data_IF_656621949504
#
_entry.id   IF_656621949504
#
_cell.length_a   1.000
_cell.length_b   1.000
_cell.length_c   1.000
_cell.angle_alpha   90.00
_cell.angle_beta   90.00
_cell.angle_gamma   90.00
#
_symmetry.space_group_name_H-M   'P 1'
#
loop_
_entity.id
_entity.type
_entity.pdbx_description
1 polymer ?
#
# COMPACT_ATOMS: atom_id res chain seq x y z
N UNK A 1 7.74 12.22 24.27
CA UNK A 1 7.02 11.34 25.37
C UNK A 1 6.95 10.01 24.02
N UNK A 2 6.64 8.66 24.69
CA UNK A 2 6.78 7.70 23.25
C UNK A 2 5.81 7.43 23.37
N UNK A 3 5.05 6.90 22.01
CA UNK A 3 4.05 7.40 21.41
C UNK A 3 3.79 5.09 21.21
N UNK A 4 2.97 4.87 21.36
CA UNK A 4 1.99 3.28 21.46
C UNK A 4 1.54 3.43 20.45
N UNK A 5 1.92 2.47 19.25
CA UNK A 5 1.15 2.05 17.89
C UNK A 5 0.16 1.04 18.11
N UNK A 6 -0.78 0.68 17.80
CA UNK A 6 -1.89 -0.35 17.87
C UNK A 6 -1.68 -0.99 16.08
N UNK A 7 -1.62 -2.20 16.88
CA UNK A 7 -0.67 -3.30 15.66
C UNK A 7 -2.36 -4.37 15.22
N UNK A 8 -2.61 -4.47 14.31
CA UNK A 8 -3.44 -5.33 13.48
C UNK A 8 -2.45 -6.13 13.06
N UNK A 9 -2.92 -7.23 13.39
CA UNK A 9 -2.03 -8.32 12.24
C UNK A 9 -2.30 -9.85 12.26
N UNK A 10 -2.40 -9.81 10.89
CA UNK A 10 -3.27 -10.82 9.83
C UNK A 10 -2.23 -11.73 9.48
N UNK A 11 -2.79 -12.98 10.45
CA UNK A 11 -1.86 -14.41 9.53
C UNK A 11 -2.54 -14.92 8.85
N UNK A 12 -1.87 -15.36 7.28
CA UNK A 12 -2.09 -16.45 6.54
C UNK A 12 -2.84 -18.00 6.63
N UNK A 13 -3.04 -18.29 5.80
CA UNK A 13 -3.66 -19.68 6.09
C UNK A 13 -2.35 -20.48 5.93
N UNK A 14 -2.05 -21.75 6.68
CA UNK A 14 -0.74 -22.51 7.22
C UNK A 14 -0.05 -21.78 8.02
N UNK A 15 -0.16 -20.10 8.46
CA UNK A 15 0.60 -19.54 9.30
C UNK A 15 1.79 -19.34 9.14
N UNK A 16 1.87 -19.73 7.57
CA UNK A 16 3.61 -19.12 6.82
C UNK A 16 3.58 -17.73 6.25
N UNK A 17 2.57 -16.90 6.37
CA UNK A 17 2.86 -15.78 6.38
C UNK A 17 2.36 -14.65 7.02
N UNK A 18 2.75 -13.24 7.45
CA UNK A 18 1.56 -12.61 8.62
C UNK A 18 1.85 -11.06 7.77
N UNK A 19 1.39 -10.20 8.01
CA UNK A 19 0.72 -8.91 7.57
C UNK A 19 0.61 -8.29 8.97
N UNK A 20 1.60 -7.47 9.56
CA UNK A 20 1.16 -6.73 10.33
C UNK A 20 0.59 -5.20 9.81
N UNK A 21 -0.84 -4.13 10.28
CA UNK A 21 -0.80 -3.28 9.65
C UNK A 21 -0.63 -2.23 10.68
N UNK A 22 -0.17 -1.21 10.57
CA UNK A 22 0.20 -0.08 11.99
C UNK A 22 -1.90 0.60 11.67
N UNK A 23 -2.33 0.92 12.34
CA UNK A 23 -3.28 1.09 12.67
C UNK A 23 -3.49 2.85 12.65
N UNK A 24 -3.02 2.93 13.61
CA UNK A 24 -2.53 4.88 13.91
C UNK A 24 -1.81 5.46 12.54
N UNK A 25 -1.29 4.56 11.97
CA UNK A 25 -0.40 5.02 10.20
C UNK A 25 -0.66 4.58 9.18
N UNK A 26 -1.64 5.18 8.78
CA UNK A 26 -2.52 4.58 7.83
C UNK A 26 -1.28 4.15 6.17
N UNK A 27 -1.09 2.88 6.06
CA UNK A 27 -0.19 2.87 5.02
C UNK A 27 1.21 1.95 5.59
N UNK A 28 1.33 2.54 6.45
CA UNK A 28 2.38 1.30 7.63
C UNK A 28 2.15 -0.21 7.66
N UNK A 29 2.79 -0.46 6.85
CA UNK A 29 2.66 -2.05 6.87
C UNK A 29 3.86 -2.99 6.57
N UNK A 30 3.97 -4.50 7.25
CA UNK A 30 5.22 -4.81 7.22
C UNK A 30 4.53 -6.57 6.74
N UNK A 31 5.42 -6.99 6.33
CA UNK A 31 5.10 -8.78 6.14
C UNK A 31 6.13 -9.72 6.04
N UNK A 32 6.06 -10.77 7.01
CA UNK A 32 7.17 -11.28 7.59
C UNK A 32 6.33 -13.23 7.59
N UNK A 33 7.58 -13.96 7.72
CA UNK A 33 6.86 -15.45 7.59
C UNK A 33 5.89 -15.59 8.52
N UNK A 34 5.85 -15.34 9.79
CA UNK A 34 5.82 -15.32 11.48
C UNK A 34 5.12 -14.13 12.06
N UNK A 35 3.72 -14.75 12.76
CA UNK A 35 3.78 -13.19 13.86
C UNK A 35 4.70 -12.79 14.33
N UNK A 36 5.45 -13.63 14.85
CA UNK A 36 6.20 -13.41 16.46
C UNK A 36 7.59 -12.36 15.52
N UNK A 37 7.74 -12.70 14.68
CA UNK A 37 8.92 -11.80 13.75
C UNK A 37 8.20 -10.38 12.87
N UNK A 38 7.39 -10.60 12.71
CA UNK A 38 6.24 -9.65 12.02
C UNK A 38 6.17 -8.50 13.52
N UNK A 39 5.19 -8.99 14.51
CA UNK A 39 5.92 -7.96 16.05
C UNK A 39 6.69 -7.56 16.14
N UNK A 40 7.83 -8.50 16.62
CA UNK A 40 9.07 -7.88 16.99
C UNK A 40 10.03 -7.05 16.22
N UNK A 41 9.07 -7.04 14.67
CA UNK A 41 9.75 -6.21 13.71
C UNK A 41 9.39 -4.78 13.56
N UNK A 42 7.94 -4.89 13.71
CA UNK A 42 6.93 -4.00 13.76
C UNK A 42 7.61 -2.09 14.28
N UNK A 43 8.09 -1.99 15.58
CA UNK A 43 8.53 -0.83 15.88
C UNK A 43 9.92 -0.35 14.55
N UNK A 44 10.87 -1.37 14.53
CA UNK A 44 11.93 -0.72 13.36
C UNK A 44 10.93 -0.01 11.67
N UNK A 45 9.93 -0.83 11.20
CA UNK A 45 9.34 -0.48 10.37
C UNK A 45 8.86 1.23 10.03
N UNK A 46 7.73 1.02 11.76
CA UNK A 46 7.38 2.46 12.01
C UNK A 46 7.67 3.46 12.05
N UNK A 47 9.63 3.04 12.53
CA UNK A 47 10.44 4.33 12.22
C UNK A 47 11.06 4.52 11.08
N UNK A 48 11.30 3.57 9.94
CA UNK A 48 11.33 3.74 8.69
C UNK A 48 10.57 4.40 7.96
N UNK A 49 9.20 4.15 8.40
CA UNK A 49 8.01 4.60 7.88
C UNK A 49 7.89 6.14 8.18
N UNK A 50 8.13 6.38 9.60
CA UNK A 50 8.04 8.19 10.19
C UNK A 50 9.05 8.63 9.58
N UNK A 51 10.30 7.92 9.66
CA UNK A 51 11.50 8.77 8.74
C UNK A 51 11.18 9.32 7.40
N UNK A 52 9.95 8.08 6.68
CA UNK A 52 10.34 8.68 5.16
C UNK A 52 8.89 9.79 5.20
N UNK A 53 7.99 9.45 5.90
CA UNK A 53 6.80 10.98 5.90
C UNK A 53 8.12 11.84 6.64
N UNK A 54 8.76 11.74 6.94
CA UNK A 54 9.50 13.42 7.95
C UNK A 54 10.54 13.65 6.45
N UNK A 55 10.95 12.93 5.56
CA UNK A 55 11.92 13.24 4.66
C UNK A 55 10.97 13.71 3.50
N UNK A 56 9.78 13.38 3.56
CA UNK A 56 8.85 14.21 2.66
C UNK A 56 7.87 15.64 3.57
N UNK A 57 8.05 16.01 4.32
CA UNK A 57 7.89 17.59 5.21
C UNK A 57 6.60 17.07 6.27
N UNK A 58 6.56 15.83 6.59
CA UNK A 58 5.30 15.59 7.32
C UNK A 58 5.47 16.29 8.96
N UNK A 59 4.73 16.61 9.67
CA UNK A 59 5.40 16.87 10.90
C UNK A 59 5.22 15.79 11.94
N UNK A 60 6.11 14.68 11.45
CA UNK A 60 6.02 13.51 12.74
C UNK A 60 7.73 13.53 13.06
N UNK A 61 7.82 12.74 14.17
CA UNK A 61 9.07 13.05 15.25
C UNK A 61 9.28 11.61 14.46
N UNK A 62 10.99 11.29 13.46
CA UNK A 62 10.77 9.94 13.26
C UNK A 62 11.75 9.38 14.69
N UNK A 63 12.19 10.08 15.26
CA UNK A 63 13.48 9.60 16.50
C UNK A 63 12.36 9.65 17.72
N UNK A 64 11.42 9.73 18.09
CA UNK A 64 10.39 9.71 18.81
C UNK A 64 10.16 8.43 19.30
N UNK A 65 10.59 7.55 20.60
CA UNK A 65 10.57 6.52 20.93
C UNK A 65 9.12 5.63 20.36
N UNK A 66 9.16 4.48 19.87
CA UNK A 66 7.68 3.82 19.33
C UNK A 66 7.75 2.54 20.46
N UNK A 67 6.88 2.21 20.72
CA UNK A 67 5.77 1.57 21.40
C UNK A 67 4.96 0.67 20.65
N UNK A 68 4.73 -0.66 20.91
CA UNK A 68 4.43 -1.20 19.89
C UNK A 68 3.17 -2.21 20.71
N UNK A 69 1.85 -2.19 20.52
CA UNK A 69 1.01 -3.18 20.93
C UNK A 69 -0.61 -3.78 19.79
N UNK A 70 -0.38 -4.87 20.00
CA UNK A 70 -1.18 -5.78 19.18
C UNK A 70 -2.63 -5.85 19.85
N UNK A 71 -3.45 -5.24 19.03
CA UNK A 71 -4.82 -5.23 19.50
C UNK A 71 -5.66 -5.59 18.94
N UNK A 72 -5.87 -6.36 17.72
CA UNK A 72 -6.10 -7.36 17.04
C UNK A 72 -5.50 -8.20 16.39
N UNK A 73 -5.85 -9.70 16.33
CA UNK A 73 -5.41 -10.48 15.07
C UNK A 73 -6.44 -11.56 14.88
N UNK A 74 -6.19 -12.04 13.59
CA UNK A 74 -7.25 -12.41 12.68
C UNK A 74 -6.05 -13.69 12.08
N UNK A 75 -6.78 -14.84 11.45
CA UNK A 75 -6.29 -15.69 10.22
C UNK A 75 -7.01 -15.36 9.20
N UNK A 76 -6.62 -15.25 8.08
CA UNK A 76 -7.04 -14.78 6.92
C UNK A 76 -7.45 -16.21 6.13
N UNK A 77 -8.96 -15.99 5.84
CA UNK A 77 -9.59 -17.44 5.39
C UNK A 77 -9.39 -17.95 4.25
N UNK A 78 -8.35 -16.99 3.09
CA UNK A 78 -8.65 -17.06 1.75
C UNK A 78 -6.67 -16.79 1.99
N UNK A 79 -6.58 -15.65 1.58
CA UNK A 79 -5.19 -14.86 1.23
C UNK A 79 -4.60 -13.81 2.07
N UNK A 80 -4.14 -13.83 2.01
CA UNK A 80 -3.36 -12.69 3.45
C UNK A 80 -3.47 -11.27 2.64
N UNK A 81 -3.75 -10.23 3.34
CA UNK A 81 -4.29 -8.74 2.41
C UNK A 81 -5.82 -8.39 2.46
N UNK A 82 -6.28 -9.34 3.28
CA UNK A 82 -7.60 -9.49 3.37
C UNK A 82 -8.44 -8.82 4.84
N UNK A 83 -7.15 -8.21 5.35
CA UNK A 83 -7.60 -7.64 6.87
C UNK A 83 -9.10 -6.71 6.73
N UNK A 84 -9.86 -6.98 7.82
CA UNK A 84 -10.72 -5.85 7.84
C UNK A 84 -10.56 -5.42 9.24
N UNK A 85 -10.13 -4.06 8.55
CA UNK A 85 -10.32 -2.92 10.13
C UNK A 85 -11.30 -2.62 10.96
N UNK A 86 -11.55 -2.24 11.48
CA UNK A 86 -12.90 -1.69 11.99
C UNK A 86 -12.72 -0.07 11.69
N UNK A 87 -12.03 0.39 12.17
CA UNK A 87 -11.18 1.75 11.40
C UNK A 87 -11.16 2.11 10.19
N UNK A 88 -11.47 1.16 9.07
CA UNK A 88 -11.59 1.16 8.01
C UNK A 88 -12.72 1.75 7.82
N UNK A 89 -13.92 1.52 8.40
CA UNK A 89 -15.10 2.13 8.81
C UNK A 89 -15.44 3.67 8.59
N UNK A 90 -14.49 3.76 9.48
CA UNK A 90 -14.60 5.66 9.30
C UNK A 90 -14.38 6.22 8.57
N UNK A 91 -15.42 7.77 8.02
CA UNK A 91 -15.67 8.00 6.87
C UNK A 91 -14.40 8.92 6.90
N UNK A 92 -13.38 9.43 5.18
CA UNK A 92 -12.87 9.93 5.27
C UNK A 92 -13.29 11.78 4.98
N UNK A 93 -12.45 12.41 5.90
CA UNK A 93 -12.89 14.04 5.94
C UNK A 93 -12.31 14.23 4.40
N UNK A 94 -12.41 15.56 4.03
CA UNK A 94 -11.63 16.77 2.73
C UNK A 94 -10.06 16.24 3.46
N UNK A 95 -10.07 16.97 4.63
CA UNK A 95 -8.38 17.06 4.97
C UNK A 95 -7.69 15.34 4.63
N UNK A 96 -8.43 14.44 5.42
CA UNK A 96 -7.71 13.29 5.05
C UNK A 96 -7.45 12.63 3.75
N UNK A 97 -8.29 13.06 2.76
CA UNK A 97 -7.94 12.67 1.47
C UNK A 97 -6.97 13.77 0.86
N UNK A 98 -6.77 14.86 0.72
CA UNK A 98 -5.46 15.68 0.52
C UNK A 98 -4.36 15.06 1.14
N UNK A 99 -4.31 14.79 2.58
CA UNK A 99 -3.15 13.75 2.90
C UNK A 99 -2.64 12.59 2.94
N UNK A 100 -3.54 11.99 2.21
CA UNK A 100 -3.27 10.53 1.88
C UNK A 100 -3.03 10.34 0.23
N UNK A 101 -3.39 11.23 -0.16
CA UNK A 101 -3.62 11.34 -1.58
C UNK A 101 -1.73 12.07 -2.46
N UNK A 102 -1.33 12.97 -0.94
CA UNK A 102 -0.06 13.68 -1.06
C UNK A 102 0.59 12.30 -1.03
N UNK A 103 0.77 11.15 0.23
CA UNK A 103 1.55 10.08 0.21
C UNK A 103 1.65 9.50 -0.95
N UNK A 104 0.53 9.11 -1.54
CA UNK A 104 0.65 8.37 -2.80
C UNK A 104 1.01 8.90 -3.85
N UNK A 105 1.08 10.26 -3.59
CA UNK A 105 2.34 11.37 -4.89
C UNK A 105 3.33 10.77 -4.50
N UNK A 106 4.12 10.70 -3.54
CA UNK A 106 5.07 10.96 -2.73
C UNK A 106 6.09 9.23 -2.65
N UNK A 107 5.23 8.32 -2.49
CA UNK A 107 5.13 6.81 -2.77
C UNK A 107 5.57 6.58 -4.00
N UNK A 108 4.57 6.68 -5.12
CA UNK A 108 5.19 6.81 -6.62
C UNK A 108 6.13 7.46 -7.39
N UNK A 109 6.27 8.45 -6.49
CA UNK A 109 7.47 9.00 -6.86
C UNK A 109 8.96 8.51 -6.49
N UNK A 110 9.00 7.99 -5.76
CA UNK A 110 9.98 7.45 -5.06
C UNK A 110 10.42 5.86 -5.58
N UNK A 111 9.08 5.35 -6.06
CA UNK A 111 9.20 3.92 -6.62
C UNK A 111 9.42 4.10 -8.23
N UNK A 112 9.30 5.03 -9.07
CA UNK A 112 9.80 5.72 -10.57
C UNK A 112 11.34 6.52 -9.73
N UNK A 113 11.27 6.90 -9.01
CA UNK A 113 13.14 7.31 -8.69
C UNK A 113 13.83 5.97 -8.47
N UNK A 114 13.42 5.00 -7.91
CA UNK A 114 14.37 3.53 -7.57
C UNK A 114 14.52 2.80 -8.69
N UNK A 115 13.44 2.68 -9.74
CA UNK A 115 13.30 2.25 -10.92
C UNK A 115 13.76 2.47 -12.01
N UNK A 116 14.38 3.98 -11.78
CA UNK A 116 14.65 4.87 -13.45
C UNK A 116 16.07 4.38 -13.66
N UNK A 117 17.27 4.12 -12.87
CA UNK A 117 18.24 4.06 -13.10
C UNK A 117 18.21 1.86 -13.52
N UNK A 118 17.46 1.37 -13.54
CA UNK A 118 17.19 -0.11 -13.77
C UNK A 118 17.43 -0.58 -14.97
N UNK A 119 18.24 -0.90 -15.13
CA UNK A 119 18.15 -1.41 -17.13
C UNK A 119 17.27 -2.30 -17.22
N UNK A 120 16.90 -3.15 -18.03
CA UNK A 120 16.32 -3.53 -18.89
C UNK A 120 16.42 -4.92 -18.56
N UNK A 121 17.85 -5.26 -18.75
CA UNK A 121 18.48 -6.59 -17.89
C UNK A 121 18.11 -7.31 -17.11
N UNK A 122 17.95 -6.36 -16.02
CA UNK A 122 17.90 -6.39 -14.14
C UNK A 122 16.44 -6.53 -14.13
N UNK A 123 15.74 -5.84 -14.93
CA UNK A 123 13.89 -5.63 -14.58
C UNK A 123 13.77 -6.72 -15.02
N UNK A 124 14.23 -7.80 -15.81
CA UNK A 124 13.82 -8.62 -16.50
C UNK A 124 14.44 -10.06 -16.14
N UNK A 125 15.59 -9.74 -14.89
CA UNK A 125 16.56 -10.88 -14.57
C UNK A 125 15.43 -12.02 -13.67
N UNK A 126 15.35 -12.76 -14.16
CA UNK A 126 14.50 -14.10 -13.03
C UNK A 126 14.71 -14.75 -11.72
N UNK A 127 14.55 -14.31 -10.81
CA UNK A 127 15.04 -14.65 -9.48
C UNK A 127 14.92 -16.20 -9.19
N UNK A 128 15.87 -16.39 -8.33
CA UNK A 128 15.78 -17.65 -7.92
C UNK A 128 14.66 -18.50 -7.20
N UNK A 129 13.76 -17.35 -6.55
CA UNK A 129 12.29 -17.14 -5.75
C UNK A 129 11.53 -16.06 -5.98
N UNK A 130 10.01 -15.92 -5.97
CA UNK A 130 9.48 -15.07 -6.12
C UNK A 130 9.67 -13.93 -7.98
N UNK A 131 9.16 -12.94 -8.04
CA UNK A 131 8.71 -11.77 -9.29
C UNK A 131 9.94 -11.65 -9.43
N UNK A 132 9.96 -11.04 -11.22
CA UNK A 132 10.79 -9.99 -11.67
C UNK A 132 11.01 -8.85 -11.13
N UNK A 133 11.60 -7.93 -11.18
CA UNK A 133 11.06 -6.55 -10.90
C UNK A 133 10.26 -5.91 -12.01
N UNK A 134 10.40 -6.31 -13.25
CA UNK A 134 9.21 -5.96 -13.98
C UNK A 134 7.82 -6.24 -13.26
N UNK A 135 8.21 -8.04 -12.91
CA UNK A 135 6.73 -8.29 -12.72
C UNK A 135 6.21 -8.22 -11.15
N UNK A 136 6.71 -7.86 -10.24
CA UNK A 136 6.82 -6.62 -9.00
C UNK A 136 5.80 -5.10 -9.60
N UNK A 137 6.43 -4.68 -10.35
CA UNK A 137 6.12 -3.22 -11.29
C UNK A 137 4.48 -3.50 -11.79
N UNK A 138 4.25 -4.52 -12.55
CA UNK A 138 3.07 -5.07 -13.28
C UNK A 138 2.09 -5.26 -12.10
N UNK A 139 2.38 -5.90 -11.06
CA UNK A 139 1.62 -6.13 -9.95
C UNK A 139 1.06 -4.47 -9.18
N UNK A 140 2.23 -3.77 -8.57
CA UNK A 140 1.59 -2.95 -8.30
C UNK A 140 0.75 -2.51 -8.91
N UNK A 141 1.42 -1.72 -10.66
CA UNK A 141 0.20 -1.35 -11.60
C UNK A 141 -1.04 -1.67 -11.30
N UNK A 142 -1.35 -3.24 -11.50
CA UNK A 142 -2.20 -3.86 -11.64
C UNK A 142 -3.47 -3.67 -10.75
N UNK A 143 -2.73 -3.74 -9.31
CA UNK A 143 -3.76 -3.59 -7.81
C UNK A 143 -3.72 -1.77 -7.81
N UNK A 144 -3.93 -0.85 -7.97
CA UNK A 144 -4.27 0.33 -8.21
C UNK A 144 -5.65 0.15 -8.86
N UNK A 145 -5.62 -0.18 -9.95
CA UNK A 145 -7.20 -0.74 -10.94
C UNK A 145 -7.84 -1.36 -9.94
N UNK A 146 -7.61 -2.20 -9.14
CA UNK A 146 -8.43 -3.05 -8.29
C UNK A 146 -8.53 -2.40 -6.81
N UNK A 147 -7.83 -1.49 -6.53
CA UNK A 147 -8.11 -1.00 -5.74
C UNK A 147 -9.01 0.36 -5.62
N UNK A 148 -9.02 1.45 -6.52
CA UNK A 148 -9.95 1.63 -7.40
C UNK A 148 -11.17 1.56 -7.87
N UNK A 149 -11.69 0.57 -8.42
CA UNK A 149 -12.61 -0.52 -8.80
C UNK A 149 -13.55 -0.62 -7.27
N UNK A 150 -13.10 -1.00 -6.46
CA UNK A 150 -13.56 -1.60 -5.41
C UNK A 150 -14.28 -0.37 -4.65
N UNK A 151 -13.90 0.65 -4.47
CA UNK A 151 -14.56 1.56 -4.43
C UNK A 151 -15.56 2.11 -5.49
N UNK A 152 -15.38 2.77 -6.28
CA UNK A 152 -15.34 3.70 -7.25
C UNK A 152 -16.37 3.12 -8.40
N UNK A 153 -16.33 1.54 -9.10
CA UNK A 153 -17.22 0.59 -10.22
C UNK A 153 -16.78 1.45 -11.23
N UNK A 154 -15.88 2.56 -11.27
CA UNK A 154 -15.27 2.92 -12.68
C UNK A 154 -13.61 2.69 -12.41
N UNK A 155 -12.89 2.33 -13.62
CA UNK A 155 -11.72 2.37 -13.50
C UNK A 155 -11.05 3.02 -15.41
N UNK A 156 -11.87 3.72 -16.01
CA UNK A 156 -11.14 3.43 -17.23
C UNK A 156 -10.40 4.26 -17.52
N UNK A 157 -10.52 5.21 -16.76
CA UNK A 157 -8.75 6.36 -16.68
C UNK A 157 -7.84 5.63 -15.92
N UNK A 158 -7.75 4.89 -14.95
CA UNK A 158 -7.01 4.07 -14.18
C UNK A 158 -6.63 2.73 -15.38
N UNK A 159 -7.50 2.28 -15.60
CA UNK A 159 -7.00 0.80 -16.19
C UNK A 159 -6.69 0.95 -17.91
N UNK A 160 -6.92 1.90 -18.34
CA UNK A 160 -6.31 2.23 -19.97
C UNK A 160 -4.47 2.04 -20.04
N UNK A 161 -4.05 2.78 -19.23
CA UNK A 161 -2.25 3.13 -19.05
C UNK A 161 -2.24 1.46 -18.54
N UNK A 162 -2.42 1.14 -17.44
CA UNK A 162 -2.45 -0.29 -16.99
C UNK A 162 -2.74 -1.33 -17.84
N UNK A 163 -3.88 -1.69 -18.68
CA UNK A 163 -4.18 -2.34 -19.79
C UNK A 163 -3.04 -2.05 -20.92
N UNK A 164 -2.90 -0.98 -21.05
CA UNK A 164 -1.54 -1.00 -22.21
C UNK A 164 -0.35 -1.23 -22.24
N UNK A 165 0.14 -1.08 -20.78
CA UNK A 165 1.44 -1.59 -20.98
C UNK A 165 1.38 -2.75 -20.44
N UNK A 166 0.77 -3.53 -19.51
CA UNK A 166 0.40 -4.89 -19.92
C UNK A 166 0.42 -5.89 -21.22
N UNK A 167 -0.23 -5.06 -21.91
CA UNK A 167 -0.43 -5.35 -23.66
C UNK A 167 1.42 -5.11 -24.37
N UNK A 168 2.32 -4.92 -23.58
CA UNK A 168 3.67 -4.08 -24.76
C UNK A 168 3.35 -2.72 -25.32
N UNK A 169 1.99 -1.74 -25.00
CA UNK A 169 1.84 -1.21 -25.98
C UNK A 169 2.27 0.24 -25.00
N UNK A 170 2.43 0.31 -23.56
CA UNK A 170 2.79 1.90 -23.38
C UNK A 170 3.56 1.22 -22.62
N UNK A 171 4.98 2.04 -22.26
CA UNK A 171 6.20 1.88 -20.92
C UNK A 171 5.86 1.81 -19.74
N UNK A 172 6.37 0.85 -19.17
CA UNK A 172 5.56 0.20 -17.92
C UNK A 172 5.87 1.49 -16.63
N UNK A 173 7.10 2.53 -16.75
CA UNK A 173 7.09 3.84 -15.89
C UNK A 173 6.51 4.37 -15.90
N UNK A 174 5.68 5.29 -17.64
CA UNK A 174 4.66 6.25 -17.69
C UNK A 174 3.61 5.53 -17.36
N UNK A 175 3.40 4.16 -17.65
CA UNK A 175 1.69 3.79 -17.25
C UNK A 175 1.60 3.81 -15.66
N UNK A 176 2.93 3.35 -15.11
CA UNK A 176 2.68 3.77 -13.51
C UNK A 176 2.37 4.98 -12.66
N UNK A 177 3.03 6.08 -13.62
CA UNK A 177 2.85 8.14 -13.64
C UNK A 177 1.34 7.76 -14.01
N UNK A 178 1.02 7.73 -15.12
CA UNK A 178 -0.66 7.87 -15.47
C UNK A 178 -1.40 7.15 -14.53
N UNK A 179 -1.43 6.35 -14.49
CA UNK A 179 -2.40 5.20 -13.82
C UNK A 179 -2.43 6.03 -12.03
N UNK A 180 -1.31 6.22 -11.78
CA UNK A 180 -1.43 6.71 -10.32
C UNK A 180 -2.08 7.97 -10.02
N UNK A 181 -1.53 8.83 -10.60
CA UNK A 181 -2.15 10.17 -11.26
C UNK A 181 -3.83 10.46 -11.42
N UNK A 182 -4.14 9.60 -12.16
CA UNK A 182 -5.75 8.79 -13.05
C UNK A 182 -6.29 8.57 -11.62
N UNK A 183 -5.88 7.46 -11.10
CA UNK A 183 -6.25 7.61 -9.40
C UNK A 183 -6.71 8.60 -8.27
N UNK A 184 -5.43 9.23 -7.84
CA UNK A 184 -5.54 10.19 -6.90
C UNK A 184 -6.60 11.32 -7.54
N UNK A 185 -6.66 11.91 -8.58
CA UNK A 185 -7.82 12.67 -9.31
C UNK A 185 -9.11 12.14 -8.81
N UNK A 186 -9.43 10.71 -9.13
CA UNK A 186 -10.71 9.99 -8.98
C UNK A 186 -10.95 10.15 -7.35
N UNK A 187 -9.87 9.98 -6.81
CA UNK A 187 -10.22 9.95 -4.91
C UNK A 187 -10.33 11.05 -4.80
N UNK A 188 -9.52 12.52 -5.29
CA UNK A 188 -9.32 13.85 -4.87
C UNK A 188 -11.29 14.46 -5.26
N UNK A 189 -11.55 13.84 -6.28
CA UNK A 189 -12.88 14.35 -6.82
C UNK A 189 -14.00 13.32 -6.27
N UNK A 190 -13.71 12.25 -4.97
CA UNK A 190 -14.86 11.93 -4.17
C UNK A 190 -15.68 12.55 -3.47
N UNK A 191 -17.25 12.32 -3.90
CA UNK A 191 -18.91 13.30 -3.07
C UNK A 191 -18.13 12.75 -1.74
N UNK A 192 -19.08 13.74 -0.69
CA UNK A 192 -19.02 13.22 0.62
C UNK A 192 -19.58 11.91 1.05
N UNK A 193 -21.06 11.68 -0.23
CA UNK A 193 -21.59 10.00 -0.54
C UNK A 193 -20.62 8.95 -0.50
N UNK A 194 -19.79 9.25 -0.96
CA UNK A 194 -18.66 8.05 -1.93
C UNK A 194 -17.70 8.36 -0.03
N UNK A 195 -17.27 9.29 0.17
CA UNK A 195 -16.28 9.25 1.18
C UNK A 195 -16.71 8.79 2.56
N UNK A 196 -17.75 8.52 3.06
CA UNK A 196 -19.21 7.59 3.51
C UNK A 196 -19.35 6.39 3.61
N UNK A 197 -19.09 6.12 2.16
CA UNK A 197 -19.96 5.32 1.61
C UNK A 197 -19.06 3.64 2.53
N UNK A 198 -19.92 2.54 2.59
CA UNK A 198 -19.34 1.15 3.25
C UNK A 198 -20.46 0.09 2.24
N UNK A 199 -19.52 0.12 1.31
CA UNK A 199 -20.14 -1.15 0.39
C UNK A 199 -19.47 -2.45 0.59
N UNK A 200 -20.63 -3.54 0.84
CA UNK A 200 -20.08 -4.82 0.67
C UNK A 200 -20.15 -5.72 -0.42
N UNK A 201 -19.16 -6.85 -0.52
CA UNK A 201 -18.88 -7.46 -1.78
C UNK A 201 -18.23 -8.86 -1.12
N UNK A 202 -19.12 -10.22 -1.19
CA UNK A 202 -18.87 -11.35 -0.56
C UNK A 202 -18.45 -10.95 1.02
N UNK A 203 -17.29 -11.78 1.12
CA UNK A 203 -17.14 -11.42 2.55
C UNK A 203 -16.23 -9.95 2.56
N UNK A 204 -15.96 -9.34 1.77
CA UNK A 204 -14.85 -7.68 1.86
C UNK A 204 -16.42 -6.60 2.39
N UNK A 205 -15.55 -5.49 2.82
CA UNK A 205 -15.73 -4.53 2.51
C UNK A 205 -15.00 -3.30 2.45
N UNK A 206 -15.91 -2.82 1.63
CA UNK A 206 -14.80 -1.37 0.77
C UNK A 206 -15.64 -0.47 1.03
N UNK A 207 -14.26 0.27 1.37
CA UNK A 207 -14.38 1.95 1.66
C UNK A 207 -13.45 2.95 0.82
N UNK A 208 -13.54 4.07 1.18
CA UNK A 208 -12.32 5.02 0.68
C UNK A 208 -11.13 4.85 1.52
N UNK A 209 -11.33 4.70 2.40
CA UNK A 209 -10.17 4.61 3.99
C UNK A 209 -9.58 2.99 3.63
N UNK A 210 -9.71 2.27 3.65
CA UNK A 210 -9.81 0.84 3.14
C UNK A 210 -8.56 0.81 1.91
N UNK A 211 -9.26 1.35 1.13
CA UNK A 211 -9.19 2.01 -0.46
C UNK A 211 -7.29 2.28 -0.48
N UNK A 212 -7.55 3.82 0.38
CA UNK A 212 -6.28 4.72 0.75
C UNK A 212 -5.15 3.94 0.90
N UNK A 213 -5.31 2.96 2.28
CA UNK A 213 -4.83 1.93 3.22
C UNK A 213 -3.72 0.72 2.52
N UNK A 214 -5.19 0.06 1.96
CA UNK A 214 -4.22 -0.88 0.83
C UNK A 214 -3.13 -0.41 -0.41
N UNK A 215 -3.60 1.04 -1.21
CA UNK A 215 -2.95 1.67 -1.86
C UNK A 215 -1.42 1.65 -1.37
N UNK A 216 -1.32 2.63 -0.17
CA UNK A 216 -0.44 2.87 0.60
C UNK A 216 0.49 1.88 0.98
N UNK A 217 -0.23 0.93 1.90
CA UNK A 217 0.85 -0.21 2.15
C UNK A 217 0.83 -0.94 1.34
N UNK A 218 0.80 -1.53 0.00
CA UNK A 218 1.07 -2.01 -0.93
C UNK A 218 2.09 -1.56 -1.68
N UNK A 219 2.24 -0.88 -1.96
CA UNK A 219 3.49 0.35 -2.65
C UNK A 219 4.34 0.73 -1.90
N UNK A 220 4.50 0.78 -0.23
CA UNK A 220 4.84 0.52 0.75
C UNK A 220 6.51 -0.62 0.62
N UNK A 221 5.00 -1.84 0.63
CA UNK A 221 5.72 -3.30 0.51
C UNK A 221 6.67 -3.53 -0.49
N UNK A 222 6.12 -3.35 -1.99
CA UNK A 222 6.94 -3.67 -2.66
C UNK A 222 7.67 -2.67 -3.32
N UNK A 223 7.87 -1.43 -2.68
CA UNK A 223 8.75 -0.29 -2.77
C UNK A 223 9.95 -0.81 -1.98
N UNK A 224 9.71 -1.40 -0.44
CA UNK A 224 11.14 -2.21 0.18
C UNK A 224 11.01 -3.56 -0.76
N UNK A 225 10.59 -4.29 -1.07
CA UNK A 225 11.06 -5.40 -1.85
C UNK A 225 12.18 -5.02 -3.19
N UNK A 226 12.21 -3.99 -3.71
CA UNK A 226 12.90 -3.81 -4.87
C UNK A 226 13.84 -3.26 -4.03
N UNK A 227 13.55 -1.97 -3.12
CA UNK A 227 15.37 -1.64 -2.35
C UNK A 227 16.01 -2.80 -2.05
N UNK A 228 15.51 -3.77 -1.68
CA UNK A 228 16.23 -5.14 -0.97
C UNK A 228 16.57 -5.66 -2.49
N UNK A 229 16.00 -5.57 -3.30
CA UNK A 229 16.79 -6.27 -4.42
C UNK A 229 17.85 -6.22 -5.47
N UNK A 230 17.79 -4.51 -4.79
CA UNK A 230 18.70 -3.58 -5.61
C UNK A 230 20.12 -3.10 -5.37
N UNK A 231 20.12 -3.68 -3.54
CA UNK A 231 21.13 -3.59 -2.51
C UNK A 231 22.13 -4.74 -2.65
#
# INVERSE_FOLDING_TARGET
MSRTYDLFVETGPQRKSTNVYVIDLLGCVLFRRTADQAVDDAASEIREYLRWLHGHGEKVDPDAPVETRVKHESLAGGFIGSARLEEDLAPMTPADVTKYTRWLEWGRADLLALVEQVDRRRLEHTPASGRTLRGILEHVLGADKGYVYSVFRTTKSVGDPTNAALAGKLDLRVALREARAAAIERIKAATPAERKSVRQGGASTYTLRRCLRSMLGHEWEHRREIEARLT
#
